data_IF_553164507204
#
_entry.id   IF_553164507204
#
_cell.length_a   1.000
_cell.length_b   1.000
_cell.length_c   1.000
_cell.angle_alpha   90.00
_cell.angle_beta   90.00
_cell.angle_gamma   90.00
#
_symmetry.space_group_name_H-M   'P 1'
#
loop_
_entity.id
_entity.type
_entity.pdbx_description
1 polymer ?
#
# COMPACT_ATOMS: atom_id res chain seq x y z
N UNK A 1 57.99 -18.34 -32.53
CA UNK A 1 56.58 -18.02 -33.45
C UNK A 1 55.92 -19.00 -33.21
N UNK A 2 54.08 -17.96 -32.81
CA UNK A 2 52.56 -18.77 -32.34
C UNK A 2 53.17 -19.40 -31.29
N UNK A 3 52.18 -18.56 -30.23
CA UNK A 3 51.34 -18.80 -29.35
C UNK A 3 50.25 -19.55 -29.14
N UNK A 4 49.65 -20.34 -28.49
CA UNK A 4 48.50 -20.60 -28.43
C UNK A 4 47.79 -21.21 -26.77
N UNK A 5 47.44 -20.17 -26.64
CA UNK A 5 46.80 -19.99 -24.91
C UNK A 5 45.43 -21.14 -25.68
N UNK A 6 45.03 -21.94 -24.56
CA UNK A 6 43.79 -22.10 -23.91
C UNK A 6 43.74 -22.73 -22.30
N UNK A 7 43.57 -21.70 -21.64
CA UNK A 7 42.84 -21.91 -20.64
C UNK A 7 41.08 -22.48 -20.83
N UNK A 8 40.81 -23.55 -20.08
CA UNK A 8 39.51 -23.26 -19.85
C UNK A 8 39.34 -23.74 -18.24
N UNK A 9 38.07 -22.36 -18.56
CA UNK A 9 37.68 -21.96 -17.28
C UNK A 9 36.84 -22.88 -16.69
N UNK A 10 36.94 -23.47 -15.59
CA UNK A 10 35.90 -24.28 -14.39
C UNK A 10 34.84 -23.16 -14.65
N UNK A 11 33.50 -23.37 -15.05
CA UNK A 11 32.41 -22.52 -14.91
C UNK A 11 30.93 -24.02 -14.90
N UNK A 12 30.70 -24.61 -13.87
CA UNK A 12 29.78 -25.11 -13.58
C UNK A 12 28.99 -24.62 -12.65
N UNK A 13 28.02 -23.46 -12.90
CA UNK A 13 27.14 -22.74 -11.92
C UNK A 13 25.93 -23.06 -12.75
N UNK A 14 24.67 -23.22 -11.85
CA UNK A 14 23.32 -23.25 -12.59
C UNK A 14 22.76 -23.80 -13.41
N UNK A 15 22.57 -25.03 -12.94
CA UNK A 15 21.80 -26.11 -13.08
C UNK A 15 20.37 -25.83 -12.58
N UNK A 16 20.01 -25.04 -13.26
CA UNK A 16 18.43 -24.56 -12.65
C UNK A 16 17.02 -25.83 -12.60
N UNK A 17 16.85 -25.96 -11.29
CA UNK A 17 16.09 -26.85 -10.88
C UNK A 17 14.67 -26.03 -11.50
N UNK A 18 14.35 -26.51 -13.05
CA UNK A 18 12.98 -26.09 -13.13
C UNK A 18 11.96 -26.84 -12.35
N UNK A 19 11.71 -26.76 -11.12
CA UNK A 19 10.64 -27.54 -10.42
C UNK A 19 9.43 -27.03 -10.87
N UNK A 20 8.90 -27.72 -11.75
CA UNK A 20 7.44 -27.76 -11.87
C UNK A 20 6.43 -27.40 -10.86
N UNK A 21 6.32 -26.12 -10.80
CA UNK A 21 5.25 -25.96 -9.79
C UNK A 21 3.66 -27.40 -10.08
N UNK A 22 3.36 -27.84 -9.09
CA UNK A 22 2.65 -28.80 -9.20
C UNK A 22 1.72 -27.71 -8.14
N UNK A 23 0.62 -27.06 -8.67
CA UNK A 23 -0.01 -26.43 -7.87
C UNK A 23 -1.12 -27.95 -7.22
N UNK A 24 -0.86 -27.69 -6.47
CA UNK A 24 -1.29 -28.59 -5.20
C UNK A 24 -1.44 -27.95 -3.82
N UNK A 25 -1.97 -27.54 -2.98
CA UNK A 25 -2.36 -27.59 -1.43
C UNK A 25 -1.18 -27.03 -0.81
N UNK A 26 -0.84 -25.78 -1.46
CA UNK A 26 -0.06 -24.77 -0.21
C UNK A 26 -0.38 -23.34 -1.02
N UNK A 27 -1.36 -23.02 0.10
CA UNK A 27 -1.92 -21.46 -0.24
C UNK A 27 -0.45 -20.78 -0.09
N UNK A 28 0.37 -20.50 -0.77
CA UNK A 28 1.38 -18.84 -0.36
C UNK A 28 0.09 -18.30 -0.05
N UNK A 29 0.74 -17.89 1.42
CA UNK A 29 0.28 -16.49 1.68
C UNK A 29 0.96 -15.52 1.57
N UNK A 30 -0.40 -15.13 0.26
CA UNK A 30 0.31 -13.52 -0.49
C UNK A 30 0.03 -12.49 0.25
N UNK A 31 0.76 -11.88 0.12
CA UNK A 31 1.12 -10.71 1.31
C UNK A 31 0.59 -8.91 0.32
N UNK A 32 -0.05 -8.87 -0.86
CA UNK A 32 -0.33 -7.92 -1.44
C UNK A 32 -1.78 -7.94 -2.30
N UNK A 33 -2.58 -8.97 -1.51
CA UNK A 33 -4.02 -9.25 -2.38
C UNK A 33 -4.60 -7.98 -2.02
N UNK A 34 -5.28 -6.67 -2.41
CA UNK A 34 -5.48 -5.46 -2.30
C UNK A 34 -7.49 -5.78 -1.87
N UNK A 35 -8.35 -7.07 -3.16
CA UNK A 35 -9.53 -7.29 -2.67
C UNK A 35 -9.81 -7.77 -0.93
N UNK A 36 -8.68 -8.51 -0.95
CA UNK A 36 -8.23 -9.58 0.46
C UNK A 36 -8.43 -8.16 1.62
N UNK A 37 -7.73 -7.34 1.35
CA UNK A 37 -7.26 -5.67 2.54
C UNK A 37 -8.58 -5.00 2.68
N UNK A 38 -9.62 -4.81 1.03
CA UNK A 38 -10.22 -3.91 1.27
C UNK A 38 -11.62 -4.50 1.47
N UNK A 39 -11.94 -6.15 1.99
CA UNK A 39 -12.54 -6.96 2.35
C UNK A 39 -12.42 -6.44 4.01
N UNK A 40 -11.38 -5.81 4.62
CA UNK A 40 -11.67 -5.58 5.91
C UNK A 40 -12.57 -4.22 6.46
N UNK A 41 -13.36 -4.13 7.56
CA UNK A 41 -14.43 -3.20 7.85
C UNK A 41 -13.60 -2.59 8.84
N UNK A 42 -12.73 -2.31 9.01
CA UNK A 42 -11.49 -1.85 10.06
C UNK A 42 -11.40 -0.90 9.43
N UNK A 43 -11.25 0.66 10.42
CA UNK A 43 -10.84 1.77 9.80
C UNK A 43 -9.30 1.83 9.61
N UNK A 44 -8.71 2.24 8.81
CA UNK A 44 -7.51 2.46 8.38
C UNK A 44 -6.93 3.80 8.64
N UNK A 45 -5.59 3.80 9.23
CA UNK A 45 -5.05 4.87 9.84
C UNK A 45 -3.64 5.00 8.96
N UNK A 46 -3.59 6.34 8.49
CA UNK A 46 -2.09 6.81 7.61
C UNK A 46 -1.45 7.28 8.95
N UNK A 47 -0.31 6.40 8.93
CA UNK A 47 0.67 6.42 9.73
C UNK A 47 1.82 7.87 9.68
N UNK A 48 2.46 7.27 8.38
CA UNK A 48 3.72 8.00 7.79
C UNK A 48 3.50 7.65 6.13
N UNK A 49 4.17 8.77 5.65
CA UNK A 49 4.32 8.79 4.37
C UNK A 49 5.47 9.09 3.60
N UNK A 50 6.14 9.21 2.42
CA UNK A 50 7.52 9.59 1.76
C UNK A 50 7.41 11.16 1.46
N UNK A 51 6.31 11.85 1.44
CA UNK A 51 5.96 13.02 0.75
C UNK A 51 5.59 13.89 2.07
N UNK A 52 6.05 15.11 2.73
CA UNK A 52 5.62 15.93 3.93
C UNK A 52 4.31 16.36 3.02
N UNK A 53 3.61 17.45 1.92
CA UNK A 53 2.78 18.02 1.71
C UNK A 53 2.44 16.96 0.05
N UNK A 54 0.88 15.94 0.43
CA UNK A 54 0.39 15.69 -0.67
C UNK A 54 -0.37 16.18 -1.68
N UNK A 55 -0.31 15.90 -2.64
CA UNK A 55 -1.32 16.73 -3.46
C UNK A 55 -2.73 16.02 -3.51
N UNK A 56 -3.13 14.87 -3.09
CA UNK A 56 -4.44 14.42 -2.82
C UNK A 56 -5.27 14.89 -1.56
N UNK A 57 -4.37 15.43 -0.55
CA UNK A 57 -4.88 15.41 0.68
C UNK A 57 -4.71 17.05 0.91
N UNK A 58 -4.08 17.75 -0.04
CA UNK A 58 -4.09 18.94 0.15
C UNK A 58 -3.48 19.69 0.99
N UNK A 59 -2.33 18.99 1.12
CA UNK A 59 -1.18 19.51 2.25
C UNK A 59 -0.93 18.46 3.34
N UNK A 60 -0.59 18.25 4.86
CA UNK A 60 0.19 17.47 5.34
C UNK A 60 -0.91 16.75 5.66
N UNK A 61 -2.15 17.29 6.02
CA UNK A 61 -3.46 16.29 6.09
C UNK A 61 -3.15 15.36 7.43
N UNK A 62 -3.43 15.72 8.74
CA UNK A 62 -2.59 15.31 9.88
C UNK A 62 -3.95 14.04 10.12
N UNK A 63 -4.24 13.27 10.66
CA UNK A 63 -4.77 12.68 11.28
C UNK A 63 -5.66 11.94 10.43
N UNK A 64 -5.26 11.60 8.65
CA UNK A 64 -6.02 10.86 8.03
C UNK A 64 -6.09 9.34 8.35
N UNK A 65 -7.39 9.00 7.96
CA UNK A 65 -7.94 7.89 7.87
C UNK A 65 -9.21 7.76 7.12
N UNK A 66 -9.37 6.21 6.77
CA UNK A 66 -10.15 5.66 5.58
C UNK A 66 -11.46 4.75 6.66
N UNK A 67 -12.87 5.01 6.79
CA UNK A 67 -13.65 4.46 7.62
C UNK A 67 -14.33 3.50 6.72
N UNK A 68 -14.76 2.22 6.67
CA UNK A 68 -15.68 1.73 5.89
C UNK A 68 -17.39 2.27 5.67
N UNK A 69 -17.66 2.00 4.91
CA UNK A 69 -18.77 2.60 4.72
C UNK A 69 -20.07 1.57 3.65
N UNK A 70 -19.44 1.06 2.62
CA UNK A 70 -20.15 -0.39 1.90
C UNK A 70 -19.01 -1.60 1.75
N UNK A 71 -19.27 -2.61 1.74
CA UNK A 71 -18.84 -4.06 0.85
C UNK A 71 -18.58 -4.32 -0.06
N UNK A 72 -18.11 -4.62 -1.00
CA UNK A 72 -18.34 -5.59 -1.80
C UNK A 72 -19.84 -5.92 -2.85
N UNK A 73 -20.66 -6.37 -1.46
CA UNK A 73 -21.54 -6.89 -1.95
C UNK A 73 -22.63 -6.28 -2.38
N UNK A 74 -22.67 -5.17 -1.91
CA UNK A 74 -23.29 -4.02 -1.87
C UNK A 74 -23.07 -3.18 -3.06
N UNK A 75 -22.24 -3.29 -4.25
CA UNK A 75 -21.96 -2.27 -4.66
C UNK A 75 -21.66 -3.26 -6.70
N UNK A 76 -22.62 -2.87 -7.30
CA UNK A 76 -22.25 -3.88 -8.28
C UNK A 76 -21.00 -3.60 -9.31
N UNK A 77 -20.27 -2.18 -9.25
CA UNK A 77 -18.89 -2.09 -9.70
C UNK A 77 -17.83 -2.89 -9.20
N UNK A 78 -17.59 -3.77 -8.39
CA UNK A 78 -16.89 -4.31 -7.78
C UNK A 78 -16.42 -3.65 -7.01
N UNK A 79 -16.43 -2.42 -6.25
CA UNK A 79 -15.43 -0.97 -5.35
C UNK A 79 -16.00 -1.69 -3.74
N UNK A 80 -15.22 -1.01 -3.05
CA UNK A 80 -15.72 -0.56 -1.70
C UNK A 80 -15.91 0.66 -1.61
N UNK A 81 -16.63 1.32 -0.69
CA UNK A 81 -16.69 2.48 -0.01
C UNK A 81 -16.49 2.66 1.07
N UNK A 82 -15.30 4.15 1.06
CA UNK A 82 -15.14 4.28 2.08
C UNK A 82 -15.11 5.67 2.43
N UNK A 83 -15.15 5.97 3.45
CA UNK A 83 -15.60 7.91 4.04
C UNK A 83 -13.62 8.27 4.38
N UNK A 84 -13.31 9.12 4.14
CA UNK A 84 -12.11 9.34 3.70
C UNK A 84 -12.29 11.02 5.24
N UNK A 85 -11.62 11.12 6.09
CA UNK A 85 -11.21 12.00 7.35
C UNK A 85 -9.71 12.46 7.09
N UNK A 86 -9.37 13.80 7.10
CA UNK A 86 -8.38 14.44 7.89
C UNK A 86 -8.78 15.60 8.11
N UNK A 87 -7.38 16.33 8.85
CA UNK A 87 -7.41 18.01 9.84
C UNK A 87 -7.07 18.71 8.60
N UNK A 88 -7.97 19.71 7.78
CA UNK A 88 -7.22 20.92 6.95
C UNK A 88 -6.11 21.44 7.84
N UNK A 89 -4.78 21.27 7.41
CA UNK A 89 -3.63 21.92 8.37
C UNK A 89 -4.06 23.10 8.33
N UNK A 90 -4.76 24.29 7.47
CA UNK A 90 -4.52 25.76 8.01
C UNK A 90 -5.89 26.06 8.54
N UNK A 91 -6.68 25.38 8.03
CA UNK A 91 -8.10 25.70 8.59
C UNK A 91 -8.63 25.08 10.36
N UNK A 92 -8.03 24.15 10.27
CA UNK A 92 -8.51 22.95 11.07
C UNK A 92 -9.46 22.57 11.70
N UNK A 93 -10.19 22.54 10.62
CA UNK A 93 -11.68 21.88 10.17
C UNK A 93 -11.09 20.67 9.61
N UNK A 94 -11.90 19.84 10.07
CA UNK A 94 -12.47 18.28 9.54
C UNK A 94 -13.15 18.24 8.06
N UNK A 95 -11.85 17.82 6.97
CA UNK A 95 -12.60 17.26 5.57
C UNK A 95 -12.84 15.49 5.57
N UNK A 96 -13.82 16.24 4.85
CA UNK A 96 -14.47 14.13 5.00
C UNK A 96 -15.09 14.27 3.41
N UNK A 97 -15.25 13.36 2.54
CA UNK A 97 -15.14 13.12 1.18
C UNK A 97 -15.51 11.26 1.48
N UNK A 98 -16.16 10.54 0.21
CA UNK A 98 -16.59 9.43 -0.18
C UNK A 98 -15.37 9.06 -0.97
N UNK A 99 -14.76 8.03 -0.95
CA UNK A 99 -14.03 7.22 -1.74
C UNK A 99 -14.50 5.89 -2.04
N UNK A 100 -14.77 5.43 -3.66
CA UNK A 100 -14.76 4.26 -3.99
C UNK A 100 -13.47 3.52 -4.34
N UNK A 101 -12.94 2.50 -3.94
CA UNK A 101 -11.52 1.89 -3.71
C UNK A 101 -11.95 -0.02 -4.59
N UNK A 102 -11.46 -0.33 -6.17
CA UNK A 102 -12.09 -0.99 -6.71
C UNK A 102 -10.46 -1.75 -7.11
N UNK A 103 -10.23 -3.45 -6.45
CA UNK A 103 -9.12 -3.84 -6.45
C UNK A 103 -9.10 -4.24 -7.91
N UNK A 104 -7.98 -4.27 -8.31
CA UNK A 104 -7.17 -4.20 -9.79
C UNK A 104 -5.99 -5.01 -9.72
N UNK A 105 -6.10 -6.00 -11.27
CA UNK A 105 -4.52 -6.61 -11.21
C UNK A 105 -3.50 -5.84 -12.12
N UNK A 106 -2.34 -5.79 -11.73
CA UNK A 106 -1.11 -5.32 -12.37
C UNK A 106 -1.33 -6.07 -13.64
N UNK A 107 -1.47 -6.93 -13.88
CA UNK A 107 -1.39 -8.16 -15.06
C UNK A 107 -2.27 -9.33 -15.32
N UNK A 108 -2.67 -9.47 -16.30
CA UNK A 108 -3.98 -10.81 -16.68
C UNK A 108 -3.05 -12.30 -16.11
N UNK A 109 -1.94 -11.96 -16.32
CA UNK A 109 -1.44 -13.35 -15.88
C UNK A 109 -1.44 -13.49 -13.77
N UNK A 110 -1.19 -12.55 -13.37
CA UNK A 110 -1.90 -13.14 -11.35
C UNK A 110 -3.12 -13.24 -11.48
N UNK A 111 -3.40 -14.07 -10.82
CA UNK A 111 -4.74 -14.66 -10.37
C UNK A 111 -4.81 -14.03 -9.24
N UNK A 112 -5.00 -12.89 -8.85
CA UNK A 112 -4.72 -12.15 -7.59
C UNK A 112 -4.79 -10.78 -8.24
N UNK A 113 -5.86 -9.78 -7.41
CA UNK A 113 -5.49 -8.42 -7.45
C UNK A 113 -4.36 -7.88 -6.41
N UNK A 114 -3.39 -7.39 -6.84
CA UNK A 114 -2.81 -6.49 -6.74
C UNK A 114 -2.46 -4.93 -6.27
N UNK A 115 -3.32 -4.34 -6.81
CA UNK A 115 -3.22 -2.98 -6.89
C UNK A 115 -4.80 -2.51 -6.88
N UNK A 116 -4.91 -1.07 -6.97
CA UNK A 116 -6.00 -0.55 -6.32
C UNK A 116 -6.28 0.56 -7.27
N UNK A 117 -7.62 1.24 -7.39
CA UNK A 117 -7.94 2.39 -8.14
C UNK A 117 -9.21 2.92 -7.06
N UNK A 118 -8.22 3.83 -6.34
CA UNK A 118 -9.26 5.07 -5.77
C UNK A 118 -10.08 6.32 -6.64
N UNK A 119 -10.75 6.28 -6.61
CA UNK A 119 -11.67 7.36 -6.93
C UNK A 119 -13.14 8.33 -6.25
N UNK A 120 -12.06 9.77 -6.29
CA UNK A 120 -13.39 10.66 -4.81
C UNK A 120 -14.70 10.32 -5.88
N UNK A 121 -16.05 10.30 -4.54
CA UNK A 121 -17.24 10.54 -5.17
C UNK A 121 -17.88 11.81 -5.73
N UNK A 122 -17.28 12.85 -4.79
CA UNK A 122 -17.72 14.31 -5.34
C UNK A 122 -16.80 14.84 -6.18
N UNK A 123 -16.88 15.34 -7.39
CA UNK A 123 -15.94 16.61 -8.11
C UNK A 123 -15.30 16.02 -9.48
N UNK A 124 -16.26 14.86 -10.06
CA UNK A 124 -15.26 14.17 -10.99
C UNK A 124 -13.98 14.18 -11.03
N UNK A 125 -13.73 13.63 -9.85
CA UNK A 125 -12.13 13.21 -9.75
C UNK A 125 -11.62 12.62 -10.73
N UNK A 126 -9.90 12.92 -10.98
CA UNK A 126 -9.26 12.09 -11.79
C UNK A 126 -8.83 10.71 -10.74
N UNK A 127 -9.23 9.51 -11.67
CA UNK A 127 -8.50 8.28 -10.75
C UNK A 127 -7.05 8.34 -10.04
N UNK A 128 -7.19 7.48 -8.83
CA UNK A 128 -5.79 7.20 -8.22
C UNK A 128 -5.59 5.98 -8.12
N UNK A 129 -4.15 5.69 -8.64
CA UNK A 129 -3.78 4.44 -8.76
C UNK A 129 -2.59 3.82 -7.58
N UNK A 130 -2.91 3.13 -7.02
CA UNK A 130 -2.11 2.16 -5.82
C UNK A 130 -1.58 0.87 -5.92
N UNK A 131 -0.48 0.64 -6.00
CA UNK A 131 0.68 -0.77 -5.88
C UNK A 131 0.43 -1.15 -4.26
N UNK A 132 -0.24 -2.19 -3.70
CA UNK A 132 -0.41 -2.77 -2.89
C UNK A 132 1.35 -3.30 -2.30
N UNK A 133 2.20 -3.18 -1.56
CA UNK A 133 3.22 -3.88 -1.67
C UNK A 133 3.49 -4.63 -0.80
N UNK A 134 2.72 -4.88 0.15
CA UNK A 134 2.70 -5.61 1.36
C UNK A 134 1.68 -5.29 2.35
N UNK A 135 1.24 -6.01 3.41
CA UNK A 135 0.02 -6.27 4.09
C UNK A 135 -0.04 -7.46 5.03
N UNK A 136 -0.08 -7.79 5.83
CA UNK A 136 -0.16 -8.96 7.20
C UNK A 136 -1.77 -8.57 7.22
N UNK A 137 -2.60 -8.29 6.36
CA UNK A 137 -4.15 -8.61 6.82
C UNK A 137 -4.68 -8.35 8.02
N UNK A 138 -3.72 -7.94 8.91
CA UNK A 138 -4.28 -7.64 10.47
C UNK A 138 -4.07 -6.52 11.11
N UNK A 139 -2.62 -6.05 10.83
CA UNK A 139 -2.24 -4.68 11.53
C UNK A 139 -1.71 -3.75 10.47
N UNK A 140 -1.29 -4.10 9.79
CA UNK A 140 -0.73 -2.71 8.41
C UNK A 140 -0.80 -2.83 7.20
N UNK A 141 -0.95 -2.10 5.88
CA UNK A 141 -0.50 -2.43 4.83
C UNK A 141 0.61 -1.32 4.31
N UNK A 142 1.16 -0.97 3.44
CA UNK A 142 1.69 -0.75 2.64
C UNK A 142 1.70 -0.56 0.62
N UNK A 143 1.37 0.69 0.78
CA UNK A 143 1.02 1.16 -0.42
C UNK A 143 1.86 2.24 -1.11
N UNK A 144 2.63 2.16 -2.80
CA UNK A 144 3.08 3.21 -3.61
C UNK A 144 1.82 3.84 -4.13
N UNK A 145 2.27 5.04 -4.96
CA UNK A 145 1.61 5.61 -6.02
C UNK A 145 2.49 5.83 -7.00
N UNK A 146 2.10 5.04 -8.02
CA UNK A 146 2.73 5.49 -8.98
C UNK A 146 3.46 6.73 -10.09
N UNK A 147 1.98 7.50 -9.89
CA UNK A 147 2.02 8.44 -10.33
C UNK A 147 3.29 9.66 -9.91
N UNK A 148 3.56 9.44 -8.83
CA UNK A 148 4.34 10.66 -8.13
C UNK A 148 5.13 9.80 -7.11
N UNK A 149 5.43 8.96 -7.38
CA UNK A 149 6.42 7.90 -6.40
C UNK A 149 6.02 7.84 -4.82
N UNK A 150 4.90 8.33 -4.28
CA UNK A 150 4.57 8.42 -3.19
C UNK A 150 4.47 6.99 -2.36
N UNK A 151 5.30 6.62 -1.48
CA UNK A 151 4.94 5.79 -0.07
C UNK A 151 4.25 5.93 1.29
N UNK A 152 3.18 5.13 1.40
CA UNK A 152 2.68 5.14 2.22
C UNK A 152 2.30 3.84 3.09
N UNK A 153 2.42 4.20 5.13
CA UNK A 153 2.15 2.76 5.36
C UNK A 153 1.17 3.30 6.32
N UNK A 154 -0.21 2.54 6.21
CA UNK A 154 -1.20 2.29 7.06
C UNK A 154 -1.59 1.32 8.06
N UNK A 155 -2.15 1.46 8.85
CA UNK A 155 -2.32 0.87 9.98
C UNK A 155 -4.25 -0.25 10.13
N UNK A 156 -4.60 -0.79 10.06
CA UNK A 156 -5.41 -1.62 10.00
C UNK A 156 -5.70 -1.32 11.38
N UNK A 157 -6.82 -0.90 11.87
CA UNK A 157 -7.77 -0.51 13.26
C UNK A 157 -6.38 0.40 13.85
N UNK A 158 -6.88 0.44 15.17
CA UNK A 158 -6.14 1.56 16.03
C UNK A 158 -4.69 1.10 16.29
N UNK A 159 -3.88 2.02 15.70
CA UNK A 159 -2.05 2.12 15.87
C UNK A 159 -1.81 1.77 16.78
N UNK A 160 -0.90 0.65 16.94
CA UNK A 160 0.21 0.78 17.44
C UNK A 160 1.34 1.23 17.14
N UNK A 161 1.84 2.21 17.74
CA UNK A 161 2.91 2.92 17.48
C UNK A 161 4.37 2.14 17.65
N UNK A 162 4.10 1.36 18.26
CA UNK A 162 5.47 0.40 18.73
C UNK A 162 5.74 -0.77 18.67
N UNK A 163 4.85 -1.08 18.01
CA UNK A 163 4.82 -2.70 17.00
C UNK A 163 4.41 -2.73 15.79
N UNK A 164 4.70 -2.03 14.62
CA UNK A 164 4.88 -1.82 13.75
C UNK A 164 4.90 -3.25 12.70
N UNK A 165 4.19 -3.87 12.12
CA UNK A 165 4.87 -5.05 11.81
C UNK A 165 6.42 -4.67 10.63
N UNK A 166 7.44 -5.90 10.48
CA UNK A 166 8.69 -5.61 10.13
C UNK A 166 7.74 -5.40 8.56
N UNK A 167 7.33 -6.32 7.90
CA UNK A 167 6.93 -6.63 6.59
C UNK A 167 7.10 -5.12 5.53
N UNK A 168 5.80 -4.77 6.43
CA UNK A 168 4.89 -3.31 6.29
C UNK A 168 5.98 -2.49 6.40
N UNK A 169 7.39 -2.09 6.96
CA UNK A 169 8.37 -1.37 7.28
C UNK A 169 9.30 -1.80 6.04
N UNK A 170 9.69 -2.61 6.14
CA UNK A 170 10.41 -3.12 4.78
C UNK A 170 9.62 -3.11 3.48
N UNK A 171 8.31 -3.24 3.15
CA UNK A 171 8.14 -2.55 2.07
C UNK A 171 8.20 -1.19 1.84
N UNK A 172 7.99 -0.67 2.73
CA UNK A 172 8.27 1.27 2.69
C UNK A 172 9.74 1.35 2.50
N UNK A 173 10.44 0.97 2.79
CA UNK A 173 12.03 0.83 3.06
C UNK A 173 12.83 0.67 1.41
N UNK A 174 12.06 -0.33 1.10
CA UNK A 174 12.36 -1.33 -0.04
C UNK A 174 11.66 -1.04 -1.41
N UNK A 175 12.78 -0.53 -2.17
CA UNK A 175 11.93 -0.37 -3.94
C UNK A 175 12.14 -1.95 -4.44
N UNK A 176 11.08 -2.55 -4.22
CA UNK A 176 10.96 -4.19 -5.37
C UNK A 176 11.78 -4.12 -6.40
N UNK A 177 11.62 -3.00 -6.63
CA UNK A 177 11.69 -2.80 -8.86
C UNK A 177 13.52 -2.89 -9.08
N UNK A 178 13.96 -2.39 -8.02
CA UNK A 178 15.70 -2.73 -7.70
C UNK A 178 16.44 -2.82 -6.38
N UNK A 179 16.46 -4.67 -6.27
CA UNK A 179 17.29 -4.92 -5.39
C UNK A 179 18.69 -4.70 -4.78
N UNK A 180 19.12 -3.45 -4.67
CA UNK A 180 20.33 -3.28 -3.87
C UNK A 180 20.56 -2.01 -3.99
N UNK A 181 19.28 -0.68 -4.48
CA UNK A 181 19.27 0.76 -4.69
C UNK A 181 18.33 0.63 -3.44
N UNK A 182 18.23 0.55 -2.13
CA UNK A 182 17.46 1.25 -0.93
C UNK A 182 18.03 2.29 -0.90
N UNK A 183 17.24 3.32 -1.34
CA UNK A 183 17.25 5.03 -0.93
C UNK A 183 16.58 4.74 0.45
N UNK A 184 16.84 5.82 0.95
CA UNK A 184 16.53 5.98 2.48
C UNK A 184 15.20 6.77 2.68
N UNK A 185 14.08 6.49 2.56
CA UNK A 185 13.06 7.18 2.02
C UNK A 185 12.72 8.16 3.95
N UNK A 186 11.94 9.04 3.28
CA UNK A 186 11.88 10.21 4.86
C UNK A 186 10.59 9.54 5.26
N UNK A 187 10.65 9.46 6.26
CA UNK A 187 9.51 9.41 6.91
C UNK A 187 8.39 10.33 7.52
N UNK A 188 7.38 10.89 6.58
CA UNK A 188 6.83 12.06 7.50
C UNK A 188 5.26 11.88 7.91
N UNK A 189 5.55 11.66 9.56
CA UNK A 189 4.35 11.15 10.11
C UNK A 189 3.47 11.97 10.40
N UNK A 190 1.96 11.59 9.70
CA UNK A 190 0.90 11.42 9.77
C UNK A 190 -0.15 11.65 10.82
N UNK A 191 -0.33 10.21 11.62
CA UNK A 191 -0.71 9.99 12.65
C UNK A 191 0.05 10.50 13.95
N UNK A 192 -0.56 11.02 15.00
CA UNK A 192 -0.53 11.26 16.47
C UNK A 192 -1.05 10.77 17.08
N UNK A 193 -1.10 10.19 17.88
CA UNK A 193 -2.00 9.65 18.73
C UNK A 193 -2.62 10.76 19.57
N UNK A 194 -2.07 11.95 20.54
CA UNK A 194 -2.49 12.75 21.41
C UNK A 194 -3.11 14.08 20.48
N UNK A 195 -2.99 13.71 18.88
CA UNK A 195 -3.81 15.08 17.95
C UNK A 195 -4.88 14.32 17.39
N UNK A 196 -4.80 13.00 17.11
CA UNK A 196 -5.99 12.42 16.56
C UNK A 196 -6.76 11.61 17.20
N UNK A 197 -6.58 11.24 18.38
CA UNK A 197 -7.40 10.24 19.49
C UNK A 197 -8.31 11.54 20.26
N UNK A 198 -7.87 12.86 20.48
CA UNK A 198 -8.02 13.77 21.52
C UNK A 198 -9.26 14.36 20.27
N UNK A 199 -9.11 14.67 19.60
CA UNK A 199 -10.07 15.05 18.06
C UNK A 199 -11.60 14.42 18.67
N UNK A 200 -12.51 14.72 19.65
CA UNK A 200 -13.83 13.94 19.47
C UNK A 200 -14.19 13.17 18.46
N UNK A 201 -14.91 12.73 18.37
CA UNK A 201 -15.85 11.41 17.28
C UNK A 201 -16.85 13.07 17.49
N UNK A 202 -16.67 13.63 15.84
CA UNK A 202 -17.71 14.95 15.93
C UNK A 202 -19.13 13.12 15.04
N UNK A 203 -20.27 13.43 16.41
CA UNK A 203 -21.06 12.62 15.86
C UNK A 203 -22.12 13.32 14.53
#
# INVERSE_FOLDING_TARGET
MFVLVCAAAAILACRGASSQLTEGENQVQRHNDSRKLLSSEKTFYLLYRSEKSDSQFGGNAPCAQMKHIESFEKRSDGSVLKRMFYIHETKHHILRFYVAITPNTSSKALGYNDTMTARTIAFGTKDIYYDLLFTDYSSCFTLRRPEDDVYQLWSIGRPDLTNINEGCRSAYKTDSNDPGCSVERQEYYVFNETVCCHTRPIQ
#
